data_IF_642771561588
#
_entry.id   IF_642771561588
#
_cell.length_a   1.000
_cell.length_b   1.000
_cell.length_c   1.000
_cell.angle_alpha   90.00
_cell.angle_beta   90.00
_cell.angle_gamma   90.00
#
_symmetry.space_group_name_H-M   'P 1'
#
loop_
_entity.id
_entity.type
_entity.pdbx_description
1 polymer ?
#
# COMPACT_ATOMS: atom_id res chain seq x y z
N UNK A 1 28.07 -18.94 31.87
CA UNK A 1 28.02 -17.39 31.92
C UNK A 1 26.82 -16.41 31.72
N UNK A 2 25.82 -16.80 32.58
CA UNK A 2 24.79 -15.67 32.86
C UNK A 2 24.02 -14.76 31.59
N UNK A 3 22.68 -14.97 31.82
CA UNK A 3 21.71 -14.57 31.02
C UNK A 3 21.61 -12.92 31.43
N UNK A 4 21.03 -12.24 30.28
CA UNK A 4 20.12 -11.15 30.63
C UNK A 4 19.51 -11.01 29.87
N UNK A 5 18.01 -11.63 29.88
CA UNK A 5 16.54 -10.96 29.40
C UNK A 5 16.23 -10.24 30.45
N UNK A 6 16.06 -9.16 29.31
CA UNK A 6 15.53 -7.91 30.44
C UNK A 6 15.13 -6.33 30.19
N UNK A 7 15.68 -6.28 29.07
CA UNK A 7 15.03 -4.66 28.68
C UNK A 7 13.77 -4.42 28.26
N UNK A 8 13.01 -2.96 28.80
CA UNK A 8 11.53 -3.10 27.62
C UNK A 8 12.45 -2.39 26.52
N UNK A 9 11.36 -2.14 25.62
CA UNK A 9 11.61 -1.86 24.18
C UNK A 9 12.08 -0.26 24.67
N UNK A 10 12.58 0.46 24.04
CA UNK A 10 12.68 2.03 24.10
C UNK A 10 11.27 2.58 23.46
N UNK A 11 10.73 3.22 25.09
CA UNK A 11 9.57 4.12 24.56
C UNK A 11 9.56 5.43 23.90
N UNK A 12 8.85 5.34 22.54
CA UNK A 12 8.89 6.87 21.60
C UNK A 12 9.13 7.94 22.36
N UNK A 13 10.18 8.75 22.94
CA UNK A 13 10.10 10.07 23.02
C UNK A 13 9.19 10.93 22.38
N UNK A 14 8.48 11.82 23.03
CA UNK A 14 7.49 12.70 22.03
C UNK A 14 8.46 14.05 22.46
N UNK A 15 8.19 14.72 21.19
CA UNK A 15 9.34 16.12 21.20
C UNK A 15 8.03 17.16 22.63
N UNK A 16 9.02 18.18 22.61
CA UNK A 16 8.53 18.45 24.17
C UNK A 16 7.48 19.48 23.81
N UNK A 17 7.07 19.47 23.01
CA UNK A 17 5.66 20.62 22.55
C UNK A 17 4.67 19.97 21.67
N UNK A 18 4.35 18.63 22.04
CA UNK A 18 2.93 18.22 21.43
C UNK A 18 1.61 18.56 22.37
N UNK A 19 1.11 19.09 21.67
CA UNK A 19 -0.50 19.63 22.61
C UNK A 19 -1.58 18.50 21.62
N UNK A 20 -2.12 17.35 22.08
CA UNK A 20 -3.65 17.17 21.68
C UNK A 20 -4.79 18.19 21.60
N UNK A 21 -5.40 18.32 20.60
CA UNK A 21 -6.56 19.16 20.49
C UNK A 21 -7.74 18.28 20.94
N UNK A 22 -8.24 19.10 22.10
CA UNK A 22 -9.52 18.65 23.09
C UNK A 22 -10.27 19.30 22.43
N UNK A 23 -11.28 18.17 21.68
CA UNK A 23 -12.94 18.44 21.72
C UNK A 23 -13.23 18.23 22.69
N UNK A 24 -13.74 18.81 23.64
CA UNK A 24 -14.77 19.05 24.19
C UNK A 24 -15.99 18.52 24.02
N UNK A 25 -16.26 16.90 24.98
CA UNK A 25 -17.38 15.85 24.55
C UNK A 25 -18.94 16.75 25.61
N UNK A 26 -19.28 17.82 24.67
CA UNK A 26 -20.48 18.54 25.59
C UNK A 26 -21.33 17.24 25.23
N UNK A 27 -22.24 16.81 26.39
CA UNK A 27 -22.54 15.84 26.73
C UNK A 27 -24.53 16.40 26.25
N UNK A 28 -25.37 16.04 25.48
CA UNK A 28 -26.87 16.32 25.17
C UNK A 28 -27.84 14.91 25.49
N UNK A 29 -28.27 15.69 26.79
CA UNK A 29 -29.46 14.92 27.35
C UNK A 29 -31.02 15.53 26.80
N UNK A 30 -31.61 14.47 26.37
CA UNK A 30 -33.08 14.00 25.87
C UNK A 30 -33.77 15.66 25.98
N UNK A 31 -34.49 15.93 25.15
CA UNK A 31 -36.07 16.46 25.88
C UNK A 31 -37.49 16.22 25.20
N UNK A 32 -38.17 16.55 26.24
CA UNK A 32 -39.69 15.66 25.94
C UNK A 32 -40.14 17.46 25.58
N UNK A 33 -41.49 17.25 24.69
CA UNK A 33 -42.39 17.77 24.42
C UNK A 33 -43.03 19.36 24.94
N UNK A 34 -43.32 19.92 23.89
CA UNK A 34 -44.30 20.96 23.25
C UNK A 34 -44.69 22.19 23.21
N UNK A 35 -45.14 22.94 22.07
CA UNK A 35 -46.02 23.83 22.28
C UNK A 35 -45.34 25.61 21.89
N UNK A 36 -45.14 25.84 20.50
CA UNK A 36 -46.27 26.70 19.96
C UNK A 36 -45.29 28.30 20.41
N UNK A 37 -44.82 29.08 19.69
CA UNK A 37 -46.06 29.39 18.07
C UNK A 37 -45.43 30.77 17.04
N UNK A 38 -45.66 30.94 15.90
CA UNK A 38 -45.28 31.92 15.02
C UNK A 38 -43.91 32.42 14.18
N UNK A 39 -43.66 32.57 13.33
CA UNK A 39 -44.39 33.00 12.10
C UNK A 39 -43.58 32.89 10.58
N UNK A 40 -44.31 32.24 9.58
CA UNK A 40 -44.11 33.05 7.72
C UNK A 40 -42.77 33.10 7.59
N UNK A 41 -42.08 32.53 6.95
CA UNK A 41 -42.02 32.92 5.63
C UNK A 41 -40.96 32.36 4.69
N UNK A 42 -41.48 31.65 3.02
CA UNK A 42 -40.59 31.42 1.92
C UNK A 42 -39.33 31.43 2.43
N UNK A 43 -38.36 30.26 1.81
CA UNK A 43 -38.67 29.56 0.02
C UNK A 43 -37.20 29.15 0.10
N UNK A 44 -37.28 27.83 0.37
CA UNK A 44 -36.04 27.04 -0.40
C UNK A 44 -34.82 27.82 -2.03
N UNK A 45 -33.50 27.70 -1.45
CA UNK A 45 -32.92 27.66 -3.28
C UNK A 45 -31.70 27.61 -2.82
N UNK A 46 -31.47 25.85 -3.55
CA UNK A 46 -30.78 25.02 -3.65
C UNK A 46 -30.07 25.66 -4.98
N UNK A 47 -28.23 25.55 -4.90
CA UNK A 47 -27.57 26.03 -6.20
C UNK A 47 -26.65 25.23 -6.15
N UNK A 48 -26.89 24.14 -6.84
CA UNK A 48 -26.15 23.58 -7.36
C UNK A 48 -25.85 23.59 -8.79
N UNK A 49 -24.44 23.76 -9.25
CA UNK A 49 -23.66 23.75 -10.98
C UNK A 49 -24.66 24.30 -11.76
N UNK A 50 -24.43 25.23 -12.63
CA UNK A 50 -24.75 25.36 -13.91
C UNK A 50 -23.87 25.01 -14.94
N UNK A 51 -24.41 24.26 -16.03
CA UNK A 51 -23.27 23.77 -17.05
C UNK A 51 -23.21 24.52 -18.41
N UNK A 52 -22.71 24.60 -19.11
CA UNK A 52 -22.42 24.48 -20.83
C UNK A 52 -21.33 25.58 -20.76
N UNK A 53 -19.96 24.97 -21.81
CA UNK A 53 -19.74 24.68 -23.21
C UNK A 53 -19.70 25.85 -24.18
N UNK A 54 -19.40 26.76 -25.15
CA UNK A 54 -17.65 26.87 -25.52
C UNK A 54 -17.99 27.30 -26.75
N UNK A 55 -16.84 27.55 -27.68
CA UNK A 55 -15.38 27.96 -27.60
C UNK A 55 -14.66 29.01 -28.56
N UNK A 56 -13.84 29.37 -27.65
CA UNK A 56 -12.75 30.40 -28.78
C UNK A 56 -11.45 30.60 -28.11
N UNK A 57 -10.12 29.15 -28.81
CA UNK A 57 -9.08 29.68 -28.34
C UNK A 57 -8.31 30.84 -29.24
N UNK A 58 -7.12 31.60 -28.44
CA UNK A 58 -5.66 31.91 -29.18
C UNK A 58 -5.24 31.77 -28.63
N UNK A 59 -4.35 30.80 -28.83
CA UNK A 59 -2.64 31.06 -28.52
C UNK A 59 -1.84 31.89 -29.78
N UNK A 60 -1.54 32.60 -29.77
CA UNK A 60 -0.64 33.65 -30.64
C UNK A 60 0.94 33.12 -29.86
N UNK A 61 1.89 32.08 -31.10
CA UNK A 61 3.09 32.27 -31.13
C UNK A 61 3.91 33.62 -31.98
N UNK A 62 5.15 33.67 -31.60
CA UNK A 62 5.82 35.10 -32.59
C UNK A 62 6.14 34.15 -33.61
N UNK A 63 6.17 34.77 -35.04
CA UNK A 63 7.28 34.12 -36.46
C UNK A 63 7.66 35.63 -37.18
N UNK A 64 9.04 35.57 -37.43
CA UNK A 64 9.33 37.10 -38.52
C UNK A 64 9.40 38.17 -39.24
N UNK A 65 9.79 38.85 -39.56
CA UNK A 65 9.43 39.77 -40.45
C UNK A 65 9.81 39.62 -42.00
N UNK A 66 8.58 40.14 -42.91
CA UNK A 66 9.07 40.11 -44.13
C UNK A 66 9.18 41.36 -45.06
N UNK A 67 9.83 41.59 -45.87
CA UNK A 67 10.07 42.95 -46.91
C UNK A 67 8.56 42.71 -47.61
N UNK A 68 8.09 44.17 -48.00
CA UNK A 68 7.16 44.46 -49.30
C UNK A 68 7.57 45.83 -49.71
N UNK A 69 7.74 45.36 -51.11
CA UNK A 69 8.29 46.95 -51.78
C UNK A 69 6.85 47.45 -52.09
N UNK A 70 7.01 49.07 -52.48
CA UNK A 70 6.06 49.96 -52.48
C UNK A 70 6.51 50.24 -54.10
N UNK A 71 5.70 49.83 -55.13
CA UNK A 71 5.65 50.37 -56.41
C UNK A 71 4.80 51.26 -56.83
N UNK A 72 4.40 52.46 -57.03
CA UNK A 72 4.07 53.06 -58.31
C UNK A 72 4.09 54.39 -58.71
N UNK A 73 4.65 54.29 -60.13
CA UNK A 73 4.00 55.33 -61.03
C UNK A 73 4.41 56.37 -61.17
N UNK A 74 5.49 56.61 -62.36
CA UNK A 74 5.64 57.71 -62.89
C UNK A 74 4.41 58.20 -63.99
N UNK A 75 4.84 59.86 -63.93
CA UNK A 75 4.63 60.34 -65.17
C UNK A 75 5.38 61.90 -65.08
N UNK A 76 6.41 62.17 -66.02
CA UNK A 76 6.59 62.92 -67.43
C UNK A 76 5.80 64.39 -67.33
N UNK A 77 6.34 65.84 -67.58
CA UNK A 77 7.76 65.79 -68.21
C UNK A 77 8.06 67.33 -67.89
N UNK A 78 9.07 67.61 -67.60
CA UNK A 78 9.36 69.05 -68.84
C UNK A 78 11.03 69.68 -68.31
N UNK A 79 11.16 70.00 -69.71
CA UNK A 79 12.71 70.33 -69.83
C UNK A 79 13.52 71.57 -69.10
N UNK A 80 14.40 71.85 -68.87
CA UNK A 80 14.79 73.29 -68.93
C UNK A 80 16.20 73.22 -67.79
N UNK A 81 17.05 73.54 -68.14
CA UNK A 81 18.65 74.48 -67.91
C UNK A 81 20.03 73.87 -66.84
N UNK A 82 20.88 73.76 -67.28
CA UNK A 82 21.95 74.19 -67.05
C UNK A 82 22.33 75.76 -66.49
N UNK A 83 22.73 76.04 -65.30
CA UNK A 83 23.98 76.54 -65.81
C UNK A 83 24.98 76.06 -64.35
N UNK A 84 26.58 75.62 -64.74
CA UNK A 84 27.54 76.36 -64.62
C UNK A 84 27.66 77.22 -64.06
N UNK A 85 28.68 77.61 -63.00
CA UNK A 85 29.09 77.98 -62.19
C UNK A 85 30.22 77.15 -60.72
N UNK A 86 30.99 76.74 -61.12
CA UNK A 86 32.59 77.75 -60.67
C UNK A 86 32.67 77.05 -59.27
N UNK A 87 33.59 76.63 -58.82
CA UNK A 87 34.39 76.09 -57.32
C UNK A 87 34.22 77.35 -56.77
N UNK A 88 33.80 77.81 -55.79
CA UNK A 88 34.60 78.40 -54.53
C UNK A 88 34.91 77.80 -53.81
N UNK A 89 36.34 78.45 -53.53
CA UNK A 89 36.73 78.26 -51.96
C UNK A 89 36.69 77.02 -51.14
N UNK A 90 37.30 76.30 -50.70
CA UNK A 90 38.56 76.45 -49.90
C UNK A 90 38.78 77.73 -48.80
N UNK A 91 37.75 77.89 -48.23
CA UNK A 91 38.91 78.53 -46.78
C UNK A 91 38.88 77.29 -45.51
N UNK A 92 40.25 77.09 -46.07
CA UNK A 92 40.64 75.91 -44.83
C UNK A 92 41.32 76.91 -44.21
N UNK A 93 40.47 76.71 -42.67
CA UNK A 93 41.14 77.20 -41.76
C UNK A 93 41.02 76.13 -40.81
N UNK A 94 42.71 75.59 -40.63
CA UNK A 94 43.14 74.21 -40.18
C UNK A 94 42.77 74.50 -38.89
N UNK A 95 42.59 75.04 -38.26
CA UNK A 95 41.91 74.62 -36.41
C UNK A 95 40.28 74.37 -37.02
N UNK A 96 39.71 74.81 -37.80
CA UNK A 96 38.15 73.87 -37.32
C UNK A 96 38.20 72.76 -37.98
N UNK A 97 39.05 72.27 -39.03
CA UNK A 97 39.01 70.70 -39.54
C UNK A 97 39.79 70.15 -37.89
N UNK A 98 40.96 70.47 -37.81
CA UNK A 98 41.42 69.38 -36.02
C UNK A 98 40.33 69.37 -35.27
N UNK A 99 39.67 70.57 -34.93
CA UNK A 99 38.31 70.68 -33.90
C UNK A 99 37.53 69.83 -34.01
N UNK A 100 36.95 69.50 -35.57
CA UNK A 100 36.00 68.61 -36.42
C UNK A 100 36.19 67.17 -35.96
N UNK A 101 37.62 66.82 -36.20
CA UNK A 101 38.26 65.55 -36.18
C UNK A 101 38.50 64.77 -34.78
N UNK A 102 38.66 66.07 -33.63
CA UNK A 102 38.69 65.66 -32.17
C UNK A 102 37.45 65.41 -31.60
N UNK A 103 36.57 66.78 -32.26
CA UNK A 103 34.65 66.25 -31.79
C UNK A 103 34.09 64.65 -32.66
N UNK A 104 34.55 64.67 -33.54
CA UNK A 104 34.56 62.77 -34.12
C UNK A 104 34.69 62.53 -33.16
N UNK A 105 36.33 62.29 -33.36
CA UNK A 105 37.12 60.94 -32.83
C UNK A 105 36.40 60.40 -30.93
N UNK A 106 36.22 61.97 -30.13
CA UNK A 106 35.85 61.93 -28.92
C UNK A 106 33.97 61.47 -28.97
N UNK A 107 33.71 62.05 -29.35
CA UNK A 107 32.23 61.67 -29.71
C UNK A 107 32.54 59.78 -29.99
N UNK A 108 33.11 59.55 -31.39
CA UNK A 108 33.11 58.18 -32.04
C UNK A 108 33.67 57.47 -30.00
N UNK A 109 35.19 58.27 -29.80
CA UNK A 109 35.32 56.79 -27.95
C UNK A 109 34.17 57.06 -27.26
N UNK A 110 33.47 57.93 -26.79
CA UNK A 110 32.28 58.23 -26.47
C UNK A 110 31.11 57.04 -26.60
N UNK A 111 30.55 56.90 -27.89
CA UNK A 111 29.78 55.90 -28.48
C UNK A 111 30.19 54.13 -28.44
N UNK A 112 31.74 54.08 -28.29
CA UNK A 112 31.93 52.91 -28.35
C UNK A 112 32.45 52.35 -26.78
N UNK A 113 32.20 53.34 -26.05
CA UNK A 113 32.37 52.87 -24.33
C UNK A 113 30.97 53.02 -24.30
N UNK A 114 30.20 53.28 -24.40
CA UNK A 114 28.60 53.21 -24.43
C UNK A 114 27.95 52.22 -24.63
N UNK A 115 28.17 51.97 -26.18
CA UNK A 115 28.32 50.87 -26.80
C UNK A 115 28.52 49.54 -25.92
N UNK A 116 29.71 49.36 -25.48
CA UNK A 116 30.84 48.42 -24.96
C UNK A 116 30.31 47.95 -24.00
N UNK A 117 29.67 49.45 -23.08
CA UNK A 117 28.73 49.14 -21.63
C UNK A 117 27.63 48.58 -21.60
N UNK A 118 26.68 48.84 -22.69
CA UNK A 118 25.80 48.43 -23.14
C UNK A 118 25.77 47.16 -23.26
N UNK A 119 26.73 46.33 -24.63
CA UNK A 119 26.70 45.01 -24.77
C UNK A 119 27.11 44.15 -23.32
N UNK A 120 28.27 44.46 -22.65
CA UNK A 120 28.69 43.70 -21.19
C UNK A 120 27.79 43.86 -20.51
N UNK A 121 26.54 44.82 -20.01
CA UNK A 121 25.09 44.81 -19.23
C UNK A 121 24.45 43.84 -19.63
N UNK A 122 24.51 43.88 -21.53
CA UNK A 122 23.02 42.73 -22.00
C UNK A 122 23.38 41.34 -22.28
N UNK A 123 25.17 40.95 -22.15
CA UNK A 123 25.65 40.08 -22.24
C UNK A 123 25.80 39.55 -20.48
N UNK A 124 26.00 40.36 -19.55
CA UNK A 124 25.76 39.43 -18.10
C UNK A 124 24.32 39.52 -17.85
N UNK A 125 23.25 40.05 -18.25
CA UNK A 125 22.07 40.21 -17.90
C UNK A 125 21.70 38.88 -18.60
N UNK A 126 21.56 38.38 -19.94
CA UNK A 126 21.14 37.06 -20.61
C UNK A 126 22.01 35.86 -19.65
N UNK A 127 23.39 35.98 -19.47
CA UNK A 127 24.52 35.27 -18.98
C UNK A 127 23.21 34.59 -17.16
N UNK A 128 23.03 36.01 -16.42
CA UNK A 128 22.00 35.80 -15.39
C UNK A 128 20.94 34.88 -15.28
N UNK A 129 19.93 35.68 -16.80
CA UNK A 129 18.75 34.55 -16.70
C UNK A 129 19.19 33.61 -17.04
N UNK A 130 20.04 33.21 -18.24
CA UNK A 130 20.61 31.76 -17.89
C UNK A 130 20.53 30.68 -17.29
N UNK A 131 21.68 31.14 -16.41
CA UNK A 131 21.97 30.41 -15.02
C UNK A 131 20.72 30.43 -14.45
N UNK A 132 19.59 31.29 -14.26
CA UNK A 132 18.12 30.98 -13.72
C UNK A 132 17.15 30.00 -14.30
N UNK A 133 17.56 30.11 -15.53
CA UNK A 133 16.17 29.41 -16.39
C UNK A 133 17.07 27.54 -16.09
N UNK A 134 18.58 27.65 -15.78
CA UNK A 134 19.43 26.34 -15.93
C UNK A 134 18.54 25.86 -14.45
N UNK A 135 18.41 26.46 -13.72
CA UNK A 135 18.08 25.86 -12.10
C UNK A 135 16.73 25.99 -12.40
N UNK A 136 15.65 26.53 -12.94
CA UNK A 136 14.32 25.86 -13.05
C UNK A 136 14.13 25.17 -13.50
N UNK A 137 15.01 24.76 -14.51
CA UNK A 137 14.82 23.61 -15.32
C UNK A 137 15.33 22.14 -14.40
N UNK A 138 16.16 22.15 -13.85
CA UNK A 138 16.63 21.13 -12.89
C UNK A 138 15.48 21.08 -11.63
N UNK A 139 15.05 22.36 -11.39
CA UNK A 139 14.02 22.09 -10.08
C UNK A 139 12.71 21.42 -10.93
N UNK A 140 12.43 21.82 -11.91
CA UNK A 140 11.09 21.01 -12.67
C UNK A 140 11.11 19.75 -13.11
N UNK A 141 12.76 19.23 -13.53
CA UNK A 141 12.89 18.41 -13.39
C UNK A 141 12.81 17.12 -12.25
N UNK A 142 13.43 17.66 -11.35
CA UNK A 142 13.77 17.19 -9.94
C UNK A 142 11.94 16.87 -9.12
N UNK A 143 11.38 18.08 -9.32
CA UNK A 143 9.49 18.27 -9.34
C UNK A 143 9.01 16.86 -10.04
N UNK A 144 9.09 16.42 -11.45
CA UNK A 144 8.62 15.91 -12.44
C UNK A 144 9.04 14.38 -11.76
N UNK A 145 10.42 14.07 -11.17
CA UNK A 145 10.62 13.10 -10.91
C UNK A 145 9.99 12.46 -9.56
N UNK A 146 9.77 13.79 -8.52
CA UNK A 146 9.19 13.03 -7.20
C UNK A 146 8.25 12.83 -7.21
N UNK A 147 7.00 13.72 -8.42
CA UNK A 147 5.83 13.49 -8.63
C UNK A 147 5.35 12.27 -8.92
N UNK A 148 6.38 11.29 -10.36
CA UNK A 148 6.65 10.24 -10.50
C UNK A 148 6.55 8.99 -9.58
N UNK A 149 7.32 9.17 -8.28
CA UNK A 149 7.91 8.55 -7.73
C UNK A 149 6.66 8.15 -6.22
N UNK A 150 5.70 9.52 -5.89
CA UNK A 150 4.72 9.90 -5.38
C UNK A 150 3.59 8.73 -5.75
N UNK A 151 3.58 8.39 -7.67
CA UNK A 151 2.40 8.37 -7.74
C UNK A 151 2.50 6.50 -7.69
N UNK A 152 4.02 6.03 -7.96
CA UNK A 152 4.20 4.70 -7.77
C UNK A 152 3.86 3.76 -6.34
N UNK A 153 4.60 4.86 -5.67
CA UNK A 153 4.00 4.17 -4.06
C UNK A 153 2.53 4.58 -3.71
N UNK A 154 1.96 5.65 -4.60
CA UNK A 154 0.81 5.57 -4.15
C UNK A 154 -0.01 4.18 -4.50
N UNK A 155 -0.11 3.68 -6.52
CA UNK A 155 -0.18 2.65 -7.15
C UNK A 155 -0.33 1.62 -6.37
N UNK A 156 1.36 1.31 -5.74
CA UNK A 156 1.86 0.32 -4.75
C UNK A 156 0.89 0.21 -3.40
N UNK A 157 0.66 1.01 -2.90
CA UNK A 157 -0.21 1.31 -1.30
C UNK A 157 -1.38 1.15 -1.89
N UNK A 158 -2.23 1.62 -2.33
CA UNK A 158 -3.73 1.20 -3.22
C UNK A 158 -3.55 -0.75 -3.40
N UNK A 159 -2.49 -1.28 -4.32
CA UNK A 159 -2.41 -2.51 -4.50
C UNK A 159 -2.15 -3.25 -3.13
N UNK A 160 -1.54 -3.07 -2.03
CA UNK A 160 -0.97 -3.48 -1.05
C UNK A 160 -3.03 -3.07 -0.52
N UNK A 161 -3.77 -2.27 -0.30
CA UNK A 161 -4.82 -1.89 0.51
C UNK A 161 -5.66 -3.31 0.00
N UNK A 162 -5.45 -2.99 -1.72
CA UNK A 162 -6.72 -4.40 -2.26
C UNK A 162 -5.78 -5.84 -1.90
N UNK A 163 -4.78 -6.37 -1.58
CA UNK A 163 -4.56 -7.41 -1.30
C UNK A 163 -4.74 -7.65 0.31
N UNK A 164 -4.91 -6.99 1.17
CA UNK A 164 -5.12 -6.70 2.18
C UNK A 164 -6.88 -6.76 2.35
N UNK A 165 -7.46 -6.18 1.51
CA UNK A 165 -8.82 -6.22 1.60
C UNK A 165 -9.49 -7.80 1.30
N UNK A 166 -8.92 -8.03 0.31
CA UNK A 166 -9.38 -9.73 -0.07
C UNK A 166 -9.25 -11.04 0.71
N UNK A 167 -7.74 -10.74 1.24
CA UNK A 167 -6.98 -11.17 2.59
C UNK A 167 -8.10 -11.09 3.75
N UNK A 168 -8.74 -10.44 4.00
CA UNK A 168 -9.54 -9.96 4.87
C UNK A 168 -11.18 -10.80 4.81
N UNK A 169 -11.57 -10.75 3.94
CA UNK A 169 -12.45 -11.11 3.06
C UNK A 169 -12.18 -12.64 2.94
N UNK A 170 -10.94 -13.43 2.36
CA UNK A 170 -11.09 -14.58 2.23
C UNK A 170 -10.99 -15.17 3.83
N UNK A 171 -10.50 -14.61 5.34
CA UNK A 171 -10.45 -14.94 6.75
C UNK A 171 -11.56 -14.49 7.22
N UNK A 172 -12.41 -13.60 7.06
CA UNK A 172 -13.78 -13.32 7.23
C UNK A 172 -14.41 -14.36 6.89
N UNK A 173 -14.91 -15.00 5.55
CA UNK A 173 -15.29 -16.39 4.75
C UNK A 173 -15.05 -17.87 5.27
N UNK A 174 -14.13 -17.29 5.90
CA UNK A 174 -13.24 -18.66 6.50
C UNK A 174 -13.48 -18.90 8.08
N UNK A 175 -13.53 -17.55 8.56
CA UNK A 175 -13.91 -17.48 10.01
C UNK A 175 -15.62 -17.98 10.00
N UNK A 176 -16.42 -17.74 9.34
CA UNK A 176 -17.91 -17.55 9.20
C UNK A 176 -18.06 -19.20 8.68
N UNK A 177 -17.46 -19.71 7.95
CA UNK A 177 -17.59 -21.36 7.71
C UNK A 177 -17.25 -22.23 8.87
N UNK A 178 -16.34 -22.03 9.64
CA UNK A 178 -15.89 -22.53 11.07
C UNK A 178 -16.40 -21.84 12.35
N UNK A 179 -16.99 -20.94 12.58
CA UNK A 179 -18.22 -20.41 13.88
C UNK A 179 -18.89 -21.68 14.12
N UNK A 180 -19.63 -21.97 12.95
CA UNK A 180 -20.60 -23.22 13.52
C UNK A 180 -20.35 -23.99 13.47
N UNK A 181 -18.99 -24.80 13.32
CA UNK A 181 -18.19 -25.98 13.61
C UNK A 181 -17.46 -25.71 15.20
N UNK A 182 -17.27 -24.88 15.49
CA UNK A 182 -16.85 -24.65 16.53
C UNK A 182 -17.62 -24.77 17.75
N UNK A 183 -19.19 -24.73 17.51
CA UNK A 183 -19.88 -25.04 18.43
C UNK A 183 -20.26 -26.40 18.36
N UNK A 184 -20.59 -27.01 17.58
CA UNK A 184 -21.00 -28.19 17.21
C UNK A 184 -19.30 -29.35 17.92
N UNK A 185 -18.33 -28.81 17.70
CA UNK A 185 -17.33 -29.33 18.37
C UNK A 185 -16.95 -29.03 19.95
N UNK A 186 -17.66 -28.05 20.43
CA UNK A 186 -18.23 -27.74 21.88
C UNK A 186 -19.17 -28.48 22.53
N UNK A 187 -20.12 -29.03 21.48
CA UNK A 187 -20.70 -29.86 22.24
C UNK A 187 -20.93 -31.99 21.85
N UNK A 188 -19.74 -32.18 21.39
CA UNK A 188 -19.58 -33.53 20.91
C UNK A 188 -18.33 -33.75 20.74
N UNK A 189 -17.20 -33.56 21.32
CA UNK A 189 -16.18 -33.86 21.41
C UNK A 189 -15.56 -35.25 21.03
N UNK A 190 -16.20 -35.90 21.69
CA UNK A 190 -16.03 -38.11 21.66
C UNK A 190 -16.23 -38.18 20.56
N UNK A 191 -17.40 -37.42 19.08
CA UNK A 191 -18.02 -37.14 17.83
C UNK A 191 -16.72 -36.99 17.11
N UNK A 192 -15.82 -36.30 17.33
CA UNK A 192 -14.74 -35.78 16.27
C UNK A 192 -14.10 -36.74 15.81
N UNK A 193 -13.51 -37.47 16.82
CA UNK A 193 -12.39 -38.57 16.11
C UNK A 193 -13.14 -40.13 16.45
N UNK A 194 -13.49 -40.53 15.14
CA UNK A 194 -14.19 -41.55 14.73
C UNK A 194 -12.96 -42.86 14.79
N UNK A 195 -12.98 -43.82 14.67
CA UNK A 195 -12.33 -44.91 14.01
C UNK A 195 -12.06 -45.11 12.35
N UNK A 196 -11.33 -45.08 11.87
CA UNK A 196 -11.66 -45.26 10.11
C UNK A 196 -12.66 -46.55 9.44
N UNK A 197 -12.38 -47.25 10.59
CA UNK A 197 -13.41 -48.63 10.39
C UNK A 197 -13.78 -49.23 11.33
N UNK A 198 -14.85 -50.12 11.45
CA UNK A 198 -15.60 -50.68 12.11
C UNK A 198 -14.96 -51.57 13.03
N UNK A 199 -13.88 -52.17 12.47
CA UNK A 199 -13.39 -53.54 13.58
C UNK A 199 -12.05 -52.32 14.80
N UNK A 200 -11.64 -51.39 13.85
CA UNK A 200 -11.04 -50.21 14.95
C UNK A 200 -12.15 -49.84 15.83
N UNK A 201 -13.13 -49.09 15.55
CA UNK A 201 -14.20 -49.25 16.72
C UNK A 201 -14.54 -50.35 17.49
N UNK A 202 -14.42 -51.50 17.04
CA UNK A 202 -14.73 -52.35 17.74
C UNK A 202 -13.77 -52.88 18.90
N UNK A 203 -12.17 -52.37 18.15
CA UNK A 203 -10.71 -52.90 19.24
C UNK A 203 -10.78 -51.29 19.92
N UNK A 204 -10.70 -50.73 19.64
CA UNK A 204 -11.13 -49.55 20.67
C UNK A 204 -11.67 -49.53 21.86
N UNK A 205 -13.56 -49.53 21.36
CA UNK A 205 -14.22 -49.62 22.48
C UNK A 205 -14.02 -50.97 23.48
N UNK A 206 -13.76 -52.46 22.92
CA UNK A 206 -13.37 -53.62 23.45
C UNK A 206 -11.99 -53.23 24.66
N UNK A 207 -10.83 -52.61 24.43
CA UNK A 207 -9.60 -52.18 25.13
C UNK A 207 -10.06 -50.87 25.81
N UNK A 208 -10.82 -50.12 26.24
CA UNK A 208 -11.48 -49.04 26.91
C UNK A 208 -12.28 -49.61 27.93
N UNK A 209 -12.68 -50.44 27.92
CA UNK A 209 -13.49 -51.53 28.28
C UNK A 209 -12.77 -52.40 29.19
N UNK A 210 -11.28 -52.99 28.73
CA UNK A 210 -10.46 -53.88 29.68
C UNK A 210 -9.96 -53.19 30.77
N UNK A 211 -9.34 -52.11 29.93
CA UNK A 211 -8.79 -50.84 30.96
C UNK A 211 -9.58 -50.19 32.30
N UNK A 212 -11.10 -49.85 31.58
CA UNK A 212 -11.82 -49.24 32.76
C UNK A 212 -12.52 -50.68 33.53
N UNK A 213 -12.44 -51.95 33.56
CA UNK A 213 -12.70 -52.52 34.40
C UNK A 213 -11.16 -53.02 35.77
N UNK A 214 -10.50 -53.05 34.42
CA UNK A 214 -8.82 -53.02 35.88
C UNK A 214 -9.20 -51.65 37.16
N UNK A 215 -9.49 -50.70 36.29
CA UNK A 215 -9.83 -49.38 37.04
C UNK A 215 -11.17 -49.40 38.18
N UNK A 216 -11.86 -50.13 38.04
CA UNK A 216 -13.35 -51.01 38.85
C UNK A 216 -12.74 -51.81 39.71
N UNK A 217 -11.98 -52.84 39.37
CA UNK A 217 -11.21 -53.68 40.22
C UNK A 217 -10.34 -52.50 40.93
N UNK A 218 -9.74 -51.94 40.81
CA UNK A 218 -8.69 -51.22 41.90
C UNK A 218 -9.34 -50.47 42.93
N UNK A 219 -10.41 -49.88 42.38
CA UNK A 219 -11.43 -49.37 43.47
C UNK A 219 -12.41 -50.30 44.07
N UNK A 220 -12.62 -50.83 43.57
CA UNK A 220 -13.22 -52.29 44.50
C UNK A 220 -12.25 -52.71 45.67
N UNK A 221 -10.92 -52.83 45.44
CA UNK A 221 -9.82 -53.61 45.96
C UNK A 221 -9.57 -52.34 47.49
N UNK A 222 -9.27 -50.94 46.75
CA UNK A 222 -9.17 -49.84 47.99
C UNK A 222 -10.51 -49.59 48.80
N UNK A 223 -11.67 -50.04 48.47
CA UNK A 223 -12.84 -50.23 48.89
C UNK A 223 -12.78 -51.16 49.92
N UNK A 224 -11.93 -52.00 49.57
CA UNK A 224 -12.34 -53.37 50.31
C UNK A 224 -11.33 -52.86 51.67
N UNK A 225 -9.58 -52.03 51.41
CA UNK A 225 -8.46 -51.89 52.24
C UNK A 225 -9.10 -50.92 53.15
N UNK A 226 -10.05 -50.05 52.93
CA UNK A 226 -10.71 -49.17 53.82
C UNK A 226 -11.91 -50.02 54.38
N UNK A 227 -11.53 -51.20 54.69
CA UNK A 227 -13.37 -51.13 55.38
C UNK A 227 -14.86 -51.18 54.98
N UNK A 228 -15.04 -50.67 53.84
CA UNK A 228 -16.29 -50.25 53.41
C UNK A 228 -16.61 -51.22 52.65
N UNK A 229 -16.33 -52.26 52.35
CA UNK A 229 -17.25 -53.82 51.91
C UNK A 229 -16.55 -54.74 51.94
N UNK A 230 -17.77 -55.18 52.15
CA UNK A 230 -17.53 -56.85 52.42
C UNK A 230 -16.79 -57.75 51.58
N UNK A 231 -15.69 -58.58 52.41
CA UNK A 231 -14.89 -59.55 51.55
C UNK A 231 -15.73 -60.07 50.83
N UNK A 232 -16.80 -61.21 51.14
CA UNK A 232 -17.61 -62.17 50.33
C UNK A 232 -17.86 -61.41 49.17
N UNK A 233 -18.62 -59.91 49.66
CA UNK A 233 -19.12 -58.95 48.21
C UNK A 233 -17.86 -58.80 47.12
N UNK A 234 -17.37 -58.04 47.43
CA UNK A 234 -15.54 -58.21 46.50
C UNK A 234 -15.56 -59.40 46.15
N UNK A 235 -15.38 -60.40 46.58
CA UNK A 235 -14.58 -61.69 45.66
C UNK A 235 -15.98 -62.08 44.76
N UNK A 236 -16.89 -62.12 44.76
CA UNK A 236 -18.42 -61.54 43.83
C UNK A 236 -18.16 -60.60 42.51
N UNK A 237 -17.85 -59.93 43.06
CA UNK A 237 -17.19 -58.79 42.38
C UNK A 237 -16.07 -58.42 41.00
N UNK A 238 -14.94 -58.46 41.83
CA UNK A 238 -13.94 -58.91 41.17
C UNK A 238 -13.83 -60.36 40.20
N UNK A 239 -14.78 -61.48 40.17
CA UNK A 239 -14.73 -63.03 39.65
C UNK A 239 -15.99 -62.40 38.55
N UNK A 240 -16.64 -61.82 39.03
CA UNK A 240 -17.69 -61.11 38.02
C UNK A 240 -17.02 -59.93 37.11
N UNK A 241 -16.22 -59.61 37.07
CA UNK A 241 -15.26 -57.91 36.47
C UNK A 241 -13.96 -59.07 35.85
N UNK A 242 -13.25 -59.94 36.03
CA UNK A 242 -12.75 -60.80 35.61
C UNK A 242 -13.18 -61.59 34.14
N UNK A 243 -13.84 -62.06 34.81
CA UNK A 243 -15.13 -63.04 33.44
C UNK A 243 -15.45 -61.93 32.51
N UNK A 244 -15.99 -60.15 32.68
CA UNK A 244 -15.99 -59.82 31.89
C UNK A 244 -14.12 -59.60 31.00
N UNK A 245 -14.07 -59.23 31.69
CA UNK A 245 -11.91 -58.62 31.42
C UNK A 245 -11.46 -59.80 30.26
N UNK A 246 -11.94 -60.64 30.53
CA UNK A 246 -11.44 -62.15 29.71
C UNK A 246 -12.35 -61.91 28.21
N UNK A 247 -13.72 -61.94 28.28
CA UNK A 247 -14.18 -61.53 26.99
C UNK A 247 -13.65 -60.35 25.88
N UNK A 248 -13.44 -58.94 26.90
CA UNK A 248 -12.89 -58.03 26.13
C UNK A 248 -11.47 -58.23 25.76
N UNK A 249 -10.89 -58.64 26.17
CA UNK A 249 -9.08 -59.00 26.27
C UNK A 249 -9.76 -60.54 24.58
N UNK A 250 -9.85 -60.84 24.72
CA UNK A 250 -9.92 -61.97 23.40
C UNK A 250 -10.90 -61.37 22.72
N UNK A 251 -11.42 -60.58 22.51
CA UNK A 251 -12.41 -59.86 21.38
C UNK A 251 -11.35 -59.09 20.79
N UNK A 252 -10.54 -58.29 21.77
CA UNK A 252 -9.44 -57.71 21.14
C UNK A 252 -8.48 -58.17 20.40
N UNK A 253 -7.82 -59.51 21.03
CA UNK A 253 -6.99 -60.26 20.34
C UNK A 253 -7.28 -60.56 19.09
N UNK A 254 -8.57 -61.35 19.12
CA UNK A 254 -9.86 -61.98 17.52
C UNK A 254 -9.92 -60.60 16.77
N UNK A 255 -9.74 -59.61 16.98
CA UNK A 255 -9.58 -58.47 15.96
C UNK A 255 -8.71 -57.98 15.30
N UNK A 256 -7.65 -58.19 16.04
CA UNK A 256 -6.06 -57.39 15.48
C UNK A 256 -5.92 -58.87 14.64
N UNK A 257 -6.56 -60.26 15.05
CA UNK A 257 -5.80 -61.18 14.23
C UNK A 257 -6.68 -60.78 12.78
N UNK A 258 -7.94 -61.08 12.69
CA UNK A 258 -8.39 -60.22 11.39
C UNK A 258 -8.50 -59.17 10.83
N UNK A 259 -7.59 -58.29 11.47
CA UNK A 259 -7.04 -57.05 10.95
C UNK A 259 -5.72 -57.09 10.52
N UNK A 260 -5.17 -58.11 10.54
CA UNK A 260 -4.11 -58.83 10.14
C UNK A 260 -4.27 -59.32 8.83
N UNK A 261 -5.00 -60.61 8.81
CA UNK A 261 -5.40 -61.30 7.92
C UNK A 261 -6.29 -60.44 6.36
N UNK A 262 -6.99 -58.94 6.45
CA UNK A 262 -7.48 -58.13 5.87
C UNK A 262 -6.78 -57.38 4.90
N UNK A 263 -5.42 -56.66 6.32
CA UNK A 263 -3.96 -56.44 5.28
C UNK A 263 -3.59 -56.73 4.54
N UNK A 264 -3.06 -58.34 4.97
CA UNK A 264 -2.62 -59.66 4.20
C UNK A 264 -3.28 -59.40 2.78
N UNK A 265 -4.48 -59.71 2.91
CA UNK A 265 -5.81 -59.87 1.22
C UNK A 265 -5.80 -58.83 0.44
N UNK A 266 -5.26 -57.46 1.13
CA UNK A 266 -6.01 -55.97 0.32
C UNK A 266 -4.47 -56.24 -0.35
N UNK A 267 -4.71 -56.47 -1.54
CA UNK A 267 -3.77 -56.01 -2.89
C UNK A 267 -2.99 -55.16 -2.77
N UNK A 268 -1.94 -54.81 -2.58
CA UNK A 268 -1.06 -53.48 -2.64
C UNK A 268 -1.12 -52.89 -4.08
N UNK A 269 -2.04 -52.14 -3.61
CA UNK A 269 -2.35 -51.28 -5.55
C UNK A 269 -0.93 -50.82 -5.61
N UNK A 270 0.23 -51.15 -5.75
CA UNK A 270 1.45 -50.36 -6.51
C UNK A 270 0.87 -48.83 -6.92
N UNK A 271 0.92 -48.15 -6.80
CA UNK A 271 1.36 -46.45 -7.15
C UNK A 271 0.20 -46.33 -8.12
N UNK A 272 -1.05 -45.54 -7.15
CA UNK A 272 -1.47 -44.28 -8.30
C UNK A 272 -0.34 -42.92 -7.35
N UNK A 273 0.24 -42.65 -8.57
CA UNK A 273 0.67 -41.53 -8.32
C UNK A 273 -0.13 -40.65 -8.74
N UNK A 274 -1.03 -39.92 -7.91
CA UNK A 274 -1.53 -38.64 -8.33
C UNK A 274 -1.17 -37.30 -7.76
N UNK A 275 -0.35 -36.84 -8.40
CA UNK A 275 -0.01 -35.42 -8.49
C UNK A 275 -1.17 -34.95 -7.21
N UNK A 276 -1.18 -34.51 -5.87
CA UNK A 276 -1.75 -33.74 -5.03
C UNK A 276 -0.55 -33.28 -4.51
N UNK A 277 -0.37 -32.14 -5.24
CA UNK A 277 0.39 -31.15 -5.25
C UNK A 277 -1.05 -30.15 -4.00
N UNK A 278 -1.11 -30.55 -2.99
CA UNK A 278 -1.15 -30.31 -1.61
C UNK A 278 -0.02 -29.45 -1.74
N UNK A 279 0.42 -28.51 -1.88
CA UNK A 279 1.56 -27.97 -1.66
C UNK A 279 0.89 -26.83 -1.02
N UNK A 280 0.95 -27.11 0.63
CA UNK A 280 0.68 -26.43 1.66
C UNK A 280 1.21 -24.56 1.22
N UNK A 281 1.08 -23.48 0.26
CA UNK A 281 1.24 -23.02 0.18
C UNK A 281 1.87 -22.13 1.23
N UNK A 282 3.53 -22.84 1.19
CA UNK A 282 4.41 -22.25 2.21
C UNK A 282 5.23 -21.22 1.31
N UNK A 283 4.89 -20.96 -0.06
CA UNK A 283 5.22 -19.87 -0.72
C UNK A 283 4.86 -18.73 -0.75
N UNK A 284 4.29 -18.47 0.52
CA UNK A 284 3.45 -17.34 0.93
C UNK A 284 4.61 -16.65 1.75
N UNK A 285 5.65 -17.45 2.43
CA UNK A 285 6.42 -17.40 3.41
C UNK A 285 7.86 -17.19 3.01
N UNK A 286 8.45 -17.32 1.23
CA UNK A 286 9.15 -17.21 1.11
C UNK A 286 9.63 -15.80 -0.22
N UNK A 287 8.10 -15.26 -0.51
CA UNK A 287 7.89 -13.49 -0.53
C UNK A 287 8.03 -12.89 0.66
N UNK A 288 8.35 -12.83 2.10
CA UNK A 288 8.58 -12.09 3.09
C UNK A 288 10.41 -12.46 3.43
N UNK A 289 10.86 -13.13 2.79
CA UNK A 289 12.25 -13.22 3.01
C UNK A 289 13.95 -12.33 1.79
N UNK A 290 12.82 -11.93 1.08
CA UNK A 290 13.78 -11.65 -0.44
C UNK A 290 13.45 -9.67 -0.23
N UNK A 291 13.76 -8.82 0.67
CA UNK A 291 14.47 -7.42 -0.36
C UNK A 291 14.84 -6.75 1.56
N UNK A 292 15.88 -7.27 2.11
CA UNK A 292 17.01 -6.68 2.47
C UNK A 292 18.76 -7.06 2.46
N UNK A 293 18.64 -7.49 1.58
CA UNK A 293 20.01 -7.25 0.08
C UNK A 293 20.29 -6.31 -0.39
N UNK A 294 19.28 -5.84 -0.84
CA UNK A 294 19.67 -5.05 -1.96
C UNK A 294 19.84 -3.05 -1.70
N UNK A 295 21.06 -2.72 -0.82
CA UNK A 295 21.40 -1.75 -0.30
C UNK A 295 23.05 -2.10 0.22
N UNK A 296 23.69 -1.97 -0.97
CA UNK A 296 25.03 -1.17 -0.94
C UNK A 296 24.88 0.43 -0.01
#
# INVERSE_FOLDING_TARGET
PSTHLGQPPPLYAKPPNWRPAVHAATGFQRPAAAQQHHQAAAGGTFHGYNPMVSPQQQQQRPRPPQEQAAAVAAHQGEAGRRPSGAAVAASSDPPLRIFRDQAVDTLSRRVCKTFHAIQLHTTQSVEDRLGEQQVLEERAAKLAALAESLARERDQIDSCIHKYESKTEELEGWLEKHREIDRDIEADLDGVFIPSDDLSAQAMEAMAKDVAIEDAMYALEQALLNDALDPVVYLKQVRSLSRKQFYHRKLSMKIAEAQKEREAQKPRSRAASSNLTGEGDWDILQDFALDLSSKK
#
